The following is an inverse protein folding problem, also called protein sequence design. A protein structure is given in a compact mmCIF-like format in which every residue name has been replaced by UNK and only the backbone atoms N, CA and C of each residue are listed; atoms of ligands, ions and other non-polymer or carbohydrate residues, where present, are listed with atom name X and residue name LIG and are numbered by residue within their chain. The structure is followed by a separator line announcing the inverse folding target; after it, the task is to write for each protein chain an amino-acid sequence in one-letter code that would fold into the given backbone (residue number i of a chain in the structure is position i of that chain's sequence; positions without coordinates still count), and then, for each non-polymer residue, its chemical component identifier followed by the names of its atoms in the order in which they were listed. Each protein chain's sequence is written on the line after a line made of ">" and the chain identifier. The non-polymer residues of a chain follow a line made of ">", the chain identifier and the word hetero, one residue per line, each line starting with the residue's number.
data_IF_689378893053
#
_entry.id   IF_689378893053
#
_cell.length_a   1.000
_cell.length_b   1.000
_cell.length_c   1.000
_cell.angle_alpha   90.00
_cell.angle_beta   90.00
_cell.angle_gamma   90.00
#
_symmetry.space_group_name_H-M   'P 1'
#
loop_
_entity.id
_entity.type
_entity.pdbx_description
1 polymer ?
#
# COMPACT_ATOMS: atom_id res chain seq x y z
N UNK A 1 -11.30 16.24 17.74
CA UNK A 1 -9.82 16.31 18.21
C UNK A 1 -9.13 14.17 18.80
N UNK A 2 -10.60 14.17 19.75
CA UNK A 2 -10.34 13.04 20.81
C UNK A 2 -10.20 11.96 20.15
N UNK A 3 -10.98 11.31 18.99
CA UNK A 3 -10.87 10.42 18.17
C UNK A 3 -9.44 9.99 17.56
N UNK A 4 -8.51 10.97 17.12
CA UNK A 4 -7.18 10.72 15.96
C UNK A 4 -6.19 10.94 16.65
N UNK A 5 -6.24 10.74 18.29
CA UNK A 5 -5.34 11.03 19.31
C UNK A 5 -5.61 9.54 19.81
N UNK A 6 -6.64 8.84 19.88
CA UNK A 6 -6.90 7.45 20.39
C UNK A 6 -6.37 6.39 19.45
N UNK A 7 -6.64 6.69 17.83
CA UNK A 7 -5.36 5.95 16.76
C UNK A 7 -4.21 5.73 16.49
N UNK A 8 -3.65 6.77 17.13
CA UNK A 8 -2.48 7.18 17.39
C UNK A 8 -1.49 6.57 18.11
N UNK A 9 -2.46 6.64 19.48
CA UNK A 9 -1.63 6.20 20.98
C UNK A 9 -1.85 4.53 20.34
N UNK A 10 -3.06 4.04 19.90
CA UNK A 10 -3.32 2.33 19.00
C UNK A 10 -2.38 1.75 19.05
N UNK A 11 -1.90 3.04 17.65
CA UNK A 11 -0.87 2.47 17.16
C UNK A 11 0.66 2.20 17.57
N UNK A 12 0.89 2.90 18.55
CA UNK A 12 1.97 2.75 19.31
C UNK A 12 1.75 1.73 20.44
N UNK A 13 0.89 1.37 21.33
CA UNK A 13 0.59 0.13 21.75
C UNK A 13 0.44 -1.21 21.36
N UNK A 14 -0.02 -0.92 20.42
CA UNK A 14 -0.20 -2.35 19.26
C UNK A 14 1.27 -2.41 19.05
N UNK A 15 2.15 -2.51 18.60
CA UNK A 15 3.25 -2.52 17.99
C UNK A 15 4.07 -3.81 18.85
N UNK A 16 4.09 -3.45 20.26
CA UNK A 16 4.44 -4.38 21.04
C UNK A 16 3.72 -5.82 21.13
N UNK A 17 2.57 -5.61 20.95
CA UNK A 17 1.26 -6.87 20.85
C UNK A 17 1.14 -7.85 19.84
N UNK A 18 0.99 -7.01 18.93
CA UNK A 18 1.55 -7.61 17.60
C UNK A 18 2.90 -8.33 17.35
N UNK A 19 3.98 -7.72 17.91
CA UNK A 19 5.54 -8.29 17.98
C UNK A 19 5.54 -9.84 18.99
N UNK A 20 4.07 -9.59 19.99
CA UNK A 20 3.67 -10.97 20.75
C UNK A 20 3.15 -12.09 20.53
N UNK A 21 2.05 -11.46 19.59
CA UNK A 21 1.31 -12.62 18.69
C UNK A 21 1.92 -13.02 17.28
N UNK A 22 2.98 -12.36 17.25
CA UNK A 22 3.95 -13.06 15.76
C UNK A 22 4.90 -14.52 16.38
N UNK A 23 5.27 -14.46 17.70
CA UNK A 23 5.66 -15.55 18.20
C UNK A 23 5.26 -16.77 18.82
N UNK A 24 3.91 -16.59 18.46
CA UNK A 24 2.93 -17.64 18.63
C UNK A 24 2.83 -18.70 18.01
N UNK A 25 3.76 -19.88 18.14
CA UNK A 25 3.38 -20.96 16.84
C UNK A 25 2.08 -21.50 16.91
N UNK A 26 1.43 -21.14 16.68
CA UNK A 26 0.03 -21.64 15.53
C UNK A 26 0.18 -21.43 14.19
N UNK A 27 0.96 -21.47 13.53
CA UNK A 27 1.12 -21.77 12.16
C UNK A 27 1.89 -23.14 12.05
N UNK A 28 1.29 -24.37 12.88
CA UNK A 28 1.70 -25.41 12.49
C UNK A 28 0.57 -26.16 11.57
N UNK A 29 0.13 -25.86 10.43
CA UNK A 29 -0.75 -26.43 9.54
C UNK A 29 0.02 -26.15 7.96
N UNK A 30 0.54 -27.26 7.73
CA UNK A 30 0.66 -28.13 6.46
C UNK A 30 -0.03 -26.87 5.41
N UNK A 31 0.94 -26.59 4.56
CA UNK A 31 1.13 -27.17 3.25
C UNK A 31 1.96 -26.03 2.58
N UNK A 32 3.51 -26.02 2.46
CA UNK A 32 4.41 -25.74 1.24
C UNK A 32 3.75 -26.44 0.23
N UNK A 33 3.08 -26.01 -0.94
CA UNK A 33 3.40 -26.47 -2.07
C UNK A 33 4.46 -25.73 -3.56
N UNK A 34 5.47 -25.58 -3.21
CA UNK A 34 6.18 -24.72 -3.33
C UNK A 34 6.75 -23.50 -3.46
N UNK A 35 8.09 -23.24 -3.36
CA UNK A 35 8.81 -22.02 -2.84
C UNK A 35 7.74 -20.82 -4.23
N UNK A 36 7.16 -21.12 -5.15
CA UNK A 36 6.79 -20.25 -6.26
C UNK A 36 5.08 -19.51 -5.82
N UNK A 37 4.47 -20.42 -5.18
CA UNK A 37 3.35 -19.97 -4.28
C UNK A 37 3.35 -19.16 -2.70
N UNK A 38 4.40 -19.30 -2.71
CA UNK A 38 4.91 -18.50 -1.36
C UNK A 38 5.28 -16.67 -1.95
N UNK A 39 6.22 -17.11 -2.97
CA UNK A 39 6.84 -15.49 -3.70
C UNK A 39 5.18 -14.83 -4.09
N UNK A 40 4.37 -15.77 -5.06
CA UNK A 40 3.29 -15.05 -5.53
C UNK A 40 1.92 -14.52 -4.30
N UNK A 41 2.17 -15.47 -3.40
CA UNK A 41 1.74 -14.90 -2.36
C UNK A 41 1.72 -13.80 -1.33
N UNK A 42 2.96 -13.15 -1.55
CA UNK A 42 3.88 -12.46 -0.62
C UNK A 42 3.34 -11.07 -1.72
N UNK A 43 3.63 -11.32 -2.68
CA UNK A 43 3.59 -10.19 -3.91
C UNK A 43 2.10 -9.72 -3.68
N UNK A 44 1.51 -9.98 -3.39
CA UNK A 44 0.32 -9.90 -3.48
C UNK A 44 -0.54 -9.18 -2.11
N UNK A 45 -0.10 -9.66 -1.11
CA UNK A 45 -0.11 -9.11 0.06
C UNK A 45 0.17 -7.89 -0.07
N UNK A 46 2.07 -7.49 -0.93
CA UNK A 46 2.66 -6.05 -0.75
C UNK A 46 1.70 -5.03 -1.84
N UNK A 47 1.22 -5.79 -2.96
CA UNK A 47 0.21 -5.28 -3.70
C UNK A 47 -0.70 -4.51 -3.18
N UNK A 48 -1.75 -5.35 -2.31
CA UNK A 48 -2.70 -5.27 -1.65
C UNK A 48 -2.66 -4.03 -0.56
N UNK A 49 -1.83 -4.33 0.58
CA UNK A 49 -1.10 -3.09 0.95
C UNK A 49 -0.90 -1.67 0.74
N UNK A 50 -0.02 -1.61 -0.52
CA UNK A 50 0.37 -0.84 -0.54
C UNK A 50 -1.01 0.27 -1.31
N UNK A 51 -1.61 -0.12 -1.97
CA UNK A 51 -3.04 0.62 -2.37
C UNK A 51 -3.81 1.30 -0.96
N UNK A 52 -3.83 0.19 -0.28
CA UNK A 52 -4.67 0.27 0.78
C UNK A 52 -3.43 1.59 1.65
N UNK A 53 -2.14 1.62 1.68
CA UNK A 53 -1.81 2.77 2.62
C UNK A 53 -1.17 3.95 1.90
N UNK A 54 -1.89 3.76 0.48
CA UNK A 54 -1.75 4.96 -0.62
C UNK A 54 -3.08 6.34 -0.14
N UNK A 55 -3.91 5.06 0.07
CA UNK A 55 -5.60 5.68 0.32
C UNK A 55 -5.14 6.45 1.50
N UNK A 56 -5.00 5.62 2.35
CA UNK A 56 -4.87 6.08 4.31
C UNK A 56 -3.97 6.93 3.91
N UNK A 57 -2.63 7.22 3.79
CA UNK A 57 -2.05 8.65 3.57
C UNK A 57 -2.61 9.70 3.05
N UNK A 58 -3.20 9.62 1.71
CA UNK A 58 -4.20 10.28 1.36
C UNK A 58 -4.90 11.36 2.37
N UNK A 59 -6.00 10.18 2.92
CA UNK A 59 -7.08 10.87 3.59
C UNK A 59 -6.28 11.37 5.12
N UNK A 60 -4.91 10.87 5.71
CA UNK A 60 -4.54 11.02 6.40
C UNK A 60 -3.27 12.90 6.44
N UNK A 61 -2.76 12.62 5.20
CA UNK A 61 -2.29 14.41 4.76
C UNK A 61 -3.44 15.16 4.78
N UNK A 62 -4.62 15.28 3.78
CA UNK A 62 -5.61 15.71 3.70
C UNK A 62 -6.05 16.78 5.21
N UNK A 63 -5.83 15.82 6.18
CA UNK A 63 -6.40 16.18 7.32
C UNK A 63 -5.57 16.94 8.06
N UNK A 64 -4.49 16.53 8.07
CA UNK A 64 -3.11 17.39 8.51
C UNK A 64 -2.79 18.63 8.00
N UNK A 65 -3.23 18.68 6.23
CA UNK A 65 -3.20 19.95 5.76
C UNK A 65 -4.44 20.83 6.56
N UNK A 66 -5.68 20.46 6.55
CA UNK A 66 -7.00 21.15 6.64
C UNK A 66 -7.09 21.63 8.24
N UNK A 67 -6.27 20.90 9.18
CA UNK A 67 -6.04 21.22 10.43
C UNK A 67 -5.13 22.56 10.95
N UNK A 68 -3.94 22.45 9.90
CA UNK A 68 -3.22 23.52 9.55
C UNK A 68 -3.10 24.84 8.75
N UNK A 69 -3.86 24.97 8.26
CA UNK A 69 -4.67 26.31 7.82
C UNK A 69 -5.17 27.32 8.53
N UNK A 70 -5.44 27.32 9.40
CA UNK A 70 -5.72 28.60 10.38
C UNK A 70 -4.35 29.60 11.01
N UNK A 71 -3.49 29.07 10.52
CA UNK A 71 -2.22 30.07 10.51
C UNK A 71 -1.44 30.46 9.64
N UNK A 72 -2.05 30.72 8.34
CA UNK A 72 -1.40 31.33 7.11
C UNK A 72 -1.61 32.49 7.16
N UNK A 73 -2.04 33.40 8.04
CA UNK A 73 -2.38 34.84 7.82
C UNK A 73 -1.19 35.19 8.96
N UNK A 74 -0.13 34.86 10.05
CA UNK A 74 0.80 35.52 10.88
C UNK A 74 2.44 35.87 10.12
N UNK A 75 2.61 37.03 9.64
CA UNK A 75 4.02 36.91 8.93
C UNK A 75 5.03 35.72 8.85
N UNK A 76 4.95 34.90 10.33
CA UNK A 76 6.24 34.11 10.49
C UNK A 76 5.62 32.48 10.33
N UNK A 77 4.11 32.21 10.30
CA UNK A 77 3.14 30.86 10.05
C UNK A 77 3.74 30.88 8.64
N UNK A 78 3.29 31.14 7.80
CA UNK A 78 3.46 31.16 6.16
C UNK A 78 4.09 30.44 5.68
N UNK A 79 5.52 30.97 5.24
CA UNK A 79 6.64 30.20 5.21
C UNK A 79 6.63 28.94 5.70
N UNK A 80 6.76 28.32 6.93
CA UNK A 80 7.09 27.14 7.53
C UNK A 80 6.08 26.39 6.74
N UNK A 81 4.47 26.73 6.95
CA UNK A 81 3.47 25.93 6.71
C UNK A 81 3.40 25.70 4.97
N UNK A 82 4.01 26.90 4.43
CA UNK A 82 4.54 26.30 2.28
C UNK A 82 5.56 25.07 2.14
N UNK A 83 6.18 25.05 3.22
CA UNK A 83 8.10 24.29 2.70
C UNK A 83 7.07 23.20 3.64
N UNK A 84 6.56 22.68 4.41
CA UNK A 84 5.92 21.60 4.91
C UNK A 84 4.84 21.14 4.23
N UNK A 85 3.93 21.57 3.03
CA UNK A 85 3.26 21.06 2.02
C UNK A 85 3.97 20.71 1.09
N UNK A 86 4.98 21.81 0.48
CA UNK A 86 6.08 21.14 -0.60
C UNK A 86 6.58 19.41 -0.01
N UNK A 87 7.14 19.55 1.22
CA UNK A 87 7.93 18.43 1.70
C UNK A 87 6.78 17.27 1.76
N UNK A 88 5.60 17.11 1.78
CA UNK A 88 4.45 16.37 2.22
C UNK A 88 4.21 15.67 1.05
N UNK A 89 4.30 16.63 0.18
CA UNK A 89 3.94 16.55 -1.85
C UNK A 89 5.28 15.84 -1.95
N UNK A 90 6.44 16.01 -1.64
CA UNK A 90 7.59 15.45 -2.34
C UNK A 90 7.71 14.04 -1.60
N UNK A 91 7.10 13.90 -0.58
CA UNK A 91 7.57 12.70 -0.33
C UNK A 91 6.26 11.64 -0.47
N UNK A 92 5.41 11.62 -0.92
CA UNK A 92 3.99 11.45 -1.27
C UNK A 92 4.35 11.21 -3.25
N UNK A 93 4.62 11.89 -3.83
CA UNK A 93 5.05 11.92 -5.24
C UNK A 93 6.13 10.85 -5.12
N UNK A 94 7.10 10.73 -4.16
CA UNK A 94 8.38 9.42 -4.48
C UNK A 94 7.39 8.24 -4.03
N UNK A 95 7.19 8.48 -3.04
CA UNK A 95 6.12 6.73 -2.75
C UNK A 95 5.26 6.39 -4.25
N UNK A 96 4.78 6.93 -4.93
CA UNK A 96 3.90 6.76 -5.93
C UNK A 96 4.17 6.36 -6.96
N UNK A 97 5.65 7.34 -7.48
CA UNK A 97 6.05 7.68 -8.51
C UNK A 97 7.11 6.10 -8.44
N UNK A 98 8.06 5.67 -7.53
CA UNK A 98 8.38 4.19 -7.46
C UNK A 98 7.52 3.05 -7.80
N UNK A 99 6.20 3.12 -7.23
CA UNK A 99 5.11 2.29 -7.49
C UNK A 99 4.81 1.95 -9.19
N UNK A 100 4.23 3.03 -9.57
CA UNK A 100 4.20 2.99 -10.64
C UNK A 100 5.23 3.00 -11.81
N UNK A 101 6.25 3.35 -11.36
CA UNK A 101 7.62 2.95 -12.46
C UNK A 101 7.39 1.26 -12.18
N UNK A 102 8.18 0.39 -11.08
CA UNK A 102 8.00 -0.82 -11.20
C UNK A 102 6.62 -1.40 -11.57
N UNK A 103 5.87 -1.13 -11.63
CA UNK A 103 4.40 -1.43 -12.87
C UNK A 103 4.45 -1.60 -13.80
N UNK A 104 5.07 0.03 -14.59
CA UNK A 104 4.97 -0.31 -15.81
C UNK A 104 6.40 -1.16 -16.45
N UNK A 105 7.52 -1.30 -15.71
CA UNK A 105 9.01 -1.99 -16.20
C UNK A 105 8.30 -3.17 -15.97
N UNK A 106 7.73 -3.87 -14.84
CA UNK A 106 6.83 -5.17 -14.89
C UNK A 106 6.62 -5.36 -16.43
N UNK A 107 5.30 -4.46 -16.77
CA UNK A 107 4.24 -5.57 -18.00
C UNK A 107 5.16 -4.48 -18.95
N UNK A 108 6.29 -3.80 -18.81
CA UNK A 108 7.00 -3.60 -19.75
C UNK A 108 8.20 -4.45 -20.28
N UNK A 109 8.66 -5.26 -19.34
CA UNK A 109 10.04 -6.40 -19.81
C UNK A 109 9.76 -6.92 -19.47
N UNK A 110 8.54 -7.69 -18.50
CA UNK A 110 8.09 -8.83 -18.36
C UNK A 110 6.70 -8.88 -18.63
N UNK A 111 6.01 -8.36 -19.42
CA UNK A 111 5.37 -8.56 -19.82
C UNK A 111 4.05 -9.79 -20.32
N UNK A 112 2.48 -9.42 -19.80
CA UNK A 112 1.75 -10.67 -19.84
C UNK A 112 2.47 -12.33 -19.95
N UNK A 113 2.85 -12.30 -19.02
CA UNK A 113 2.95 -14.16 -18.93
C UNK A 113 1.74 -14.89 -19.53
N UNK A 114 1.47 -15.42 -20.27
CA UNK A 114 0.16 -15.96 -20.55
C UNK A 114 0.15 -17.54 -19.40
N UNK A 115 1.33 -17.59 -18.80
CA UNK A 115 1.26 -18.50 -18.49
C UNK A 115 1.10 -18.54 -16.95
N UNK A 116 -0.24 -19.28 -16.29
CA UNK A 116 -0.61 -19.81 -15.30
C UNK A 116 0.40 -20.82 -14.78
N UNK A 117 1.08 -20.91 -13.57
CA UNK A 117 2.50 -22.39 -13.14
C UNK A 117 1.23 -23.16 -12.81
N UNK A 118 0.05 -22.97 -12.07
CA UNK A 118 -0.46 -24.28 -11.50
C UNK A 118 -1.46 -24.92 -12.37
N UNK A 119 -1.68 -24.55 -14.03
CA UNK A 119 -2.57 -24.70 -15.20
C UNK A 119 -1.66 -25.25 -16.09
N UNK A 120 -0.51 -24.56 -16.54
CA UNK A 120 0.51 -24.74 -17.49
C UNK A 120 -0.07 -24.49 -19.26
N UNK A 121 -1.57 -24.01 -19.18
CA UNK A 121 -2.04 -23.38 -20.12
C UNK A 121 -1.95 -21.94 -20.47
N UNK A 122 -2.22 -21.46 -21.85
CA UNK A 122 -2.06 -20.13 -21.85
C UNK A 122 -3.23 -19.16 -21.14
N UNK A 123 -3.01 -18.41 -20.43
CA UNK A 123 -4.05 -17.31 -19.49
C UNK A 123 -4.79 -16.82 -20.54
N UNK A 124 -5.84 -17.13 -21.32
CA UNK A 124 -6.70 -16.72 -21.86
C UNK A 124 -8.50 -17.29 -21.55
N UNK A 125 -8.45 -17.52 -20.07
CA UNK A 125 -9.65 -16.90 -19.94
C UNK A 125 -10.17 -15.96 -19.38
N UNK A 126 -9.48 -14.52 -19.86
CA UNK A 126 -10.47 -13.50 -19.99
C UNK A 126 -11.83 -13.65 -20.63
N UNK A 127 -12.60 -13.99 -19.51
CA UNK A 127 -14.25 -13.77 -19.76
C UNK A 127 -14.37 -12.17 -20.16
N UNK A 128 -14.53 -11.82 -21.03
CA UNK A 128 -15.11 -10.91 -21.14
C UNK A 128 -15.97 -10.23 -20.22
N UNK A 129 -16.33 -8.78 -20.41
CA UNK A 129 -17.30 -8.35 -19.36
C UNK A 129 -18.94 -8.41 -19.84
N UNK A 130 -18.79 -9.42 -21.17
CA UNK A 130 -20.10 -9.80 -22.09
C UNK A 130 -20.29 -11.68 -21.27
N UNK A 131 -19.36 -12.40 -20.83
CA UNK A 131 -19.26 -13.52 -20.12
C UNK A 131 -18.87 -14.19 -21.44
N UNK A 132 -18.35 -14.14 -22.37
CA UNK A 132 -17.97 -15.17 -23.53
C UNK A 132 -15.83 -15.62 -23.00
N UNK A 133 -16.17 -16.63 -22.73
CA UNK A 133 -14.45 -17.29 -22.72
C UNK A 133 -14.13 -18.08 -24.18
N UNK A 134 -13.66 -17.19 -25.59
CA UNK A 134 -12.90 -18.16 -26.32
C UNK A 134 -11.84 -19.09 -26.06
#
# INVERSE_FOLDING_TARGET
>A
MHCVKAIVRSAGSVFPLTLLLLLSPASAEAAVQTFQELALDVVEIIDTATITLIVFALVVYFWGMAINIPHFGGEKGGEKQKAFFFWGLLVLFVMVSIWGIIQLLQNTLFGDNPFDPATGAPAVTQCDAFGRCD
#
